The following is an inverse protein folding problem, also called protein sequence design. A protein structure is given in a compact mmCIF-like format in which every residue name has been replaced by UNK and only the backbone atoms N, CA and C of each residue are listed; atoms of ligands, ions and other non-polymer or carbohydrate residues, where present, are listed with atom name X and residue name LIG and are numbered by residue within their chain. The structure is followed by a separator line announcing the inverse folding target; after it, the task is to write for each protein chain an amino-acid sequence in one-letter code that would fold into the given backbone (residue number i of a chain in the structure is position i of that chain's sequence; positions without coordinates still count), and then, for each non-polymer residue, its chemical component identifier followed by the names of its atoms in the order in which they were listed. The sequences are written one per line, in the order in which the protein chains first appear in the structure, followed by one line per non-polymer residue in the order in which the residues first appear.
data_IF_749225679724
#
_entry.id   IF_749225679724
#
_cell.length_a   1.000
_cell.length_b   1.000
_cell.length_c   1.000
_cell.angle_alpha   90.00
_cell.angle_beta   90.00
_cell.angle_gamma   90.00
#
_symmetry.space_group_name_H-M   'P 1'
#
loop_
_entity.id
_entity.type
_entity.pdbx_description
1 polymer ?
#
# COMPACT_ATOMS: atom_id res chain seq x y z
N UNK A 1 -28.39 -111.92 -14.02
CA UNK A 1 -27.16 -111.64 -14.07
C UNK A 1 -26.86 -110.22 -14.66
N UNK A 2 -27.10 -108.94 -13.50
CA UNK A 2 -27.19 -107.66 -14.42
C UNK A 2 -26.36 -106.80 -13.91
N UNK A 3 -25.06 -106.08 -14.02
CA UNK A 3 -23.97 -105.50 -14.06
C UNK A 3 -24.49 -103.91 -13.21
N UNK A 4 -24.11 -103.69 -12.02
CA UNK A 4 -25.00 -102.30 -11.99
C UNK A 4 -23.22 -101.52 -12.19
N UNK A 5 -23.11 -100.47 -12.59
CA UNK A 5 -21.90 -99.63 -13.32
C UNK A 5 -22.33 -98.34 -12.42
N UNK A 6 -21.28 -98.77 -11.48
CA UNK A 6 -21.67 -96.96 -10.39
C UNK A 6 -20.51 -95.69 -11.00
N UNK A 7 -21.52 -94.99 -11.06
CA UNK A 7 -21.01 -93.59 -11.97
C UNK A 7 -20.34 -92.91 -10.57
N UNK A 8 -19.35 -92.20 -10.82
CA UNK A 8 -18.80 -91.16 -9.60
C UNK A 8 -18.59 -90.14 -10.10
N UNK A 9 -19.53 -88.88 -9.99
CA UNK A 9 -19.60 -87.79 -9.70
C UNK A 9 -18.74 -87.27 -8.76
N UNK A 10 -17.39 -86.57 -10.27
CA UNK A 10 -16.39 -85.70 -9.07
C UNK A 10 -16.67 -83.91 -9.38
N UNK A 11 -17.46 -83.61 -8.42
CA UNK A 11 -17.39 -81.94 -8.03
C UNK A 11 -15.81 -81.28 -8.40
N UNK A 12 -15.98 -80.56 -9.19
CA UNK A 12 -14.60 -79.54 -9.24
C UNK A 12 -15.14 -78.60 -8.65
N UNK A 13 -14.52 -77.89 -7.37
CA UNK A 13 -14.65 -76.86 -6.60
C UNK A 13 -13.97 -75.62 -7.29
N UNK A 14 -14.74 -74.71 -8.05
CA UNK A 14 -13.41 -73.92 -9.29
C UNK A 14 -13.35 -72.74 -7.90
N UNK A 15 -12.23 -72.45 -6.99
CA UNK A 15 -12.29 -71.01 -6.17
C UNK A 15 -12.06 -70.04 -6.84
N UNK A 16 -13.02 -69.20 -7.41
CA UNK A 16 -12.81 -68.02 -8.08
C UNK A 16 -12.29 -66.83 -7.28
N UNK A 17 -11.03 -66.76 -7.16
CA UNK A 17 -10.01 -65.68 -6.57
C UNK A 17 -10.94 -64.06 -7.35
N UNK A 18 -12.02 -63.28 -6.77
CA UNK A 18 -12.30 -62.17 -6.70
C UNK A 18 -11.28 -61.22 -6.59
N UNK A 19 -10.10 -60.66 -7.04
CA UNK A 19 -9.45 -59.60 -7.36
C UNK A 19 -10.56 -58.49 -7.06
N UNK A 20 -10.86 -57.79 -6.38
CA UNK A 20 -11.15 -56.47 -6.20
C UNK A 20 -9.87 -55.78 -6.53
N UNK A 21 -9.51 -55.12 -7.46
CA UNK A 21 -9.23 -54.37 -8.06
C UNK A 21 -10.21 -52.63 -7.53
N UNK A 22 -9.67 -51.98 -6.71
CA UNK A 22 -9.43 -50.88 -5.88
C UNK A 22 -8.84 -50.02 -7.25
N UNK A 23 -9.91 -49.44 -7.97
CA UNK A 23 -9.82 -48.80 -8.66
C UNK A 23 -10.35 -47.44 -7.56
N UNK A 24 -8.72 -46.58 -7.28
CA UNK A 24 -8.58 -45.16 -6.87
C UNK A 24 -9.74 -44.78 -8.14
N UNK A 25 -10.64 -44.03 -7.86
CA UNK A 25 -11.46 -43.21 -8.70
C UNK A 25 -10.47 -41.81 -8.24
N UNK A 26 -9.75 -41.44 -9.05
CA UNK A 26 -9.44 -40.02 -9.16
C UNK A 26 -10.44 -38.97 -9.18
N UNK A 27 -10.50 -39.00 -7.67
CA UNK A 27 -11.09 -37.48 -7.35
C UNK A 27 -10.67 -36.27 -7.82
N UNK A 28 -11.09 -35.98 -9.17
CA UNK A 28 -10.60 -34.72 -9.76
C UNK A 28 -10.86 -33.56 -8.89
N UNK A 29 -10.08 -33.11 -7.94
CA UNK A 29 -10.62 -32.38 -7.15
C UNK A 29 -10.15 -30.92 -7.81
N UNK A 30 -11.53 -30.06 -7.95
CA UNK A 30 -11.12 -28.54 -8.84
C UNK A 30 -10.57 -28.11 -7.62
N UNK A 31 -9.51 -27.54 -8.49
CA UNK A 31 -8.66 -26.55 -7.68
C UNK A 31 -8.71 -24.96 -7.72
N UNK A 32 -9.77 -24.68 -8.68
CA UNK A 32 -10.84 -23.91 -8.10
C UNK A 32 -9.29 -22.67 -9.16
N UNK A 33 -8.41 -22.97 -10.07
CA UNK A 33 -7.44 -22.28 -11.16
C UNK A 33 -7.69 -23.01 -12.00
N UNK A 34 -7.56 -22.20 -13.28
CA UNK A 34 -7.67 -22.48 -14.52
C UNK A 34 -6.67 -23.01 -15.07
N UNK A 35 -6.12 -23.51 -15.76
CA UNK A 35 -5.18 -23.89 -16.61
C UNK A 35 -4.62 -22.69 -17.71
N UNK A 36 -5.40 -21.86 -17.99
CA UNK A 36 -5.06 -20.20 -19.04
C UNK A 36 -5.98 -19.11 -18.48
N UNK A 37 -4.70 -18.18 -17.97
CA UNK A 37 -5.66 -16.82 -18.02
C UNK A 37 -5.42 -16.05 -19.00
N UNK A 38 -6.02 -15.18 -19.18
CA UNK A 38 -5.82 -13.88 -20.32
C UNK A 38 -6.42 -12.90 -19.57
N UNK A 39 -5.31 -11.68 -19.49
CA UNK A 39 -5.51 -10.44 -18.88
C UNK A 39 -4.26 -8.92 -19.48
N UNK A 40 -5.17 -8.15 -19.58
CA UNK A 40 -3.97 -6.73 -19.57
C UNK A 40 -3.01 -6.84 -18.96
N UNK A 41 -2.04 -6.33 -19.60
CA UNK A 41 -0.60 -5.90 -18.82
C UNK A 41 -1.60 -4.72 -17.93
N UNK A 42 -0.11 -4.48 -16.62
CA UNK A 42 -0.59 -3.65 -15.49
C UNK A 42 -1.82 -4.13 -15.00
N UNK A 43 -2.28 -4.93 -14.77
CA UNK A 43 -3.89 -5.40 -14.31
C UNK A 43 -3.36 -6.89 -12.73
N UNK A 44 -3.78 -6.59 -11.95
CA UNK A 44 -3.65 -7.59 -10.85
C UNK A 44 -4.68 -9.17 -11.49
N UNK A 45 -3.56 -10.49 -11.09
CA UNK A 45 -4.27 -11.66 -11.64
C UNK A 45 -4.50 -12.18 -9.80
N UNK A 46 -5.54 -12.33 -9.31
CA UNK A 46 -4.96 -13.16 -8.06
C UNK A 46 -5.61 -14.47 -7.97
N UNK A 47 -4.73 -15.46 -7.97
CA UNK A 47 -4.81 -17.06 -7.74
C UNK A 47 -5.30 -17.72 -6.36
N UNK A 48 -6.06 -17.94 -6.13
CA UNK A 48 -6.64 -18.50 -5.01
C UNK A 48 -6.97 -19.86 -5.15
N UNK A 49 -6.21 -20.91 -4.59
CA UNK A 49 -6.44 -22.56 -4.98
C UNK A 49 -7.31 -22.73 -3.51
N UNK A 50 -8.77 -23.72 -4.13
CA UNK A 50 -9.76 -24.16 -3.11
C UNK A 50 -9.25 -25.11 -2.30
N UNK A 51 -8.12 -25.77 -2.85
CA UNK A 51 -7.60 -27.11 -2.18
C UNK A 51 -6.81 -26.47 -1.38
N UNK A 52 -6.82 -27.26 0.17
CA UNK A 52 -5.81 -26.78 1.34
C UNK A 52 -5.19 -28.10 1.36
N UNK A 53 -3.79 -27.19 1.05
CA UNK A 53 -2.73 -28.54 1.35
C UNK A 53 -1.93 -27.71 2.57
N UNK A 54 -0.53 -28.31 3.22
CA UNK A 54 0.35 -27.97 4.44
C UNK A 54 0.72 -27.08 4.50
N UNK A 55 1.71 -26.64 2.69
CA UNK A 55 2.25 -25.68 2.03
C UNK A 55 2.29 -25.56 0.60
N UNK A 56 2.33 -24.12 0.01
CA UNK A 56 2.27 -24.02 -1.33
C UNK A 56 3.61 -23.73 -1.28
N UNK A 57 4.20 -24.06 -2.90
CA UNK A 57 5.11 -23.36 -3.97
C UNK A 57 4.65 -23.06 -4.98
N UNK A 58 5.04 -21.73 -5.52
CA UNK A 58 4.85 -21.07 -6.52
C UNK A 58 6.14 -20.26 -7.59
N UNK A 59 6.32 -21.25 -8.25
CA UNK A 59 7.52 -21.56 -9.14
C UNK A 59 7.23 -20.69 -10.65
N UNK A 60 7.65 -19.29 -11.07
CA UNK A 60 8.06 -18.76 -12.10
C UNK A 60 8.95 -19.65 -13.36
N UNK A 61 8.53 -20.41 -14.41
CA UNK A 61 9.24 -21.05 -15.64
C UNK A 61 10.00 -19.71 -16.54
N UNK A 62 11.20 -19.30 -16.23
CA UNK A 62 12.24 -18.47 -16.71
C UNK A 62 12.32 -18.68 -18.46
N UNK A 63 12.23 -17.94 -19.77
CA UNK A 63 12.87 -18.35 -21.34
C UNK A 63 14.28 -19.31 -20.83
N UNK A 64 15.20 -18.74 -19.88
CA UNK A 64 16.26 -19.45 -20.17
C UNK A 64 16.63 -20.62 -19.20
N UNK A 65 15.50 -21.32 -19.13
CA UNK A 65 15.25 -22.78 -18.60
C UNK A 65 15.59 -22.46 -16.78
N UNK A 66 15.99 -21.66 -16.02
CA UNK A 66 15.93 -21.71 -14.72
C UNK A 66 14.28 -21.27 -14.09
N UNK A 67 13.98 -21.85 -13.10
CA UNK A 67 12.96 -21.64 -12.11
C UNK A 67 13.35 -20.99 -10.99
N UNK A 68 12.39 -19.87 -11.10
CA UNK A 68 12.45 -19.15 -9.59
C UNK A 68 10.96 -19.18 -8.69
N UNK A 69 11.58 -19.71 -7.40
CA UNK A 69 10.31 -19.44 -6.37
C UNK A 69 9.74 -18.27 -6.47
N UNK A 70 8.27 -17.57 -6.85
CA UNK A 70 7.80 -16.76 -6.53
C UNK A 70 6.73 -16.15 -5.49
N UNK A 71 6.61 -17.31 -4.93
CA UNK A 71 5.82 -17.39 -3.85
C UNK A 71 5.23 -18.71 -2.69
N UNK A 72 5.04 -18.53 -1.44
CA UNK A 72 4.77 -19.57 -1.03
C UNK A 72 3.78 -19.75 0.07
N UNK A 73 2.51 -18.28 -0.30
CA UNK A 73 1.18 -17.91 0.18
C UNK A 73 0.36 -19.14 -0.35
N UNK A 74 -0.79 -19.41 0.18
CA UNK A 74 -1.99 -20.01 -0.56
C UNK A 74 -2.18 -19.27 -1.55
N UNK A 75 -2.24 -18.01 -1.58
CA UNK A 75 -2.90 -16.82 -2.95
C UNK A 75 -1.66 -16.21 -3.20
N UNK A 76 -1.68 -16.80 -4.55
CA UNK A 76 -0.27 -15.68 -5.28
C UNK A 76 -0.78 -14.90 -6.66
N UNK A 77 -0.44 -13.30 -6.40
CA UNK A 77 -0.38 -12.40 -6.41
C UNK A 77 0.36 -12.46 -7.81
N UNK A 78 -0.35 -12.30 -9.37
CA UNK A 78 0.55 -11.72 -10.38
C UNK A 78 0.08 -10.78 -11.06
N UNK A 79 1.05 -10.12 -11.77
CA UNK A 79 1.19 -8.77 -12.09
C UNK A 79 2.21 -8.75 -13.34
N UNK A 80 2.11 -7.89 -14.63
CA UNK A 80 3.07 -7.93 -15.71
C UNK A 80 3.01 -6.87 -16.73
N UNK A 81 4.65 -6.02 -16.56
CA UNK A 81 4.49 -4.59 -17.20
C UNK A 81 4.36 -4.68 -18.46
N UNK A 82 4.75 -6.31 -18.89
CA UNK A 82 5.40 -6.44 -20.23
C UNK A 82 4.11 -7.86 -20.87
N UNK A 83 4.04 -7.44 -22.33
CA UNK A 83 2.91 -7.87 -23.38
C UNK A 83 3.66 -9.37 -22.83
N UNK A 84 3.18 -10.42 -23.02
CA UNK A 84 3.49 -11.71 -23.19
C UNK A 84 3.14 -13.30 -22.58
N UNK A 85 3.55 -14.30 -22.94
CA UNK A 85 3.26 -15.39 -22.05
C UNK A 85 4.26 -16.02 -20.83
N UNK A 86 3.58 -15.91 -19.63
CA UNK A 86 4.19 -16.43 -18.69
C UNK A 86 3.55 -17.72 -18.52
N UNK A 87 4.66 -18.63 -17.60
CA UNK A 87 3.97 -20.12 -17.38
C UNK A 87 4.21 -19.76 -15.28
N UNK A 88 3.55 -20.09 -14.96
CA UNK A 88 3.16 -20.13 -13.55
C UNK A 88 3.32 -21.96 -13.34
N UNK A 89 4.09 -22.67 -12.58
CA UNK A 89 3.70 -24.11 -11.43
C UNK A 89 3.49 -23.88 -9.73
N UNK A 90 2.57 -24.51 -9.88
CA UNK A 90 1.93 -24.67 -7.86
C UNK A 90 2.37 -26.07 -8.02
N UNK A 91 2.95 -26.17 -7.03
CA UNK A 91 2.97 -27.36 -5.95
C UNK A 91 2.10 -27.05 -4.83
N UNK A 92 1.05 -27.95 -4.52
CA UNK A 92 0.22 -28.07 -2.95
C UNK A 92 0.89 -29.26 -2.65
N UNK A 93 1.99 -28.87 -1.48
CA UNK A 93 2.91 -30.19 -0.03
C UNK A 93 1.78 -30.80 0.56
N UNK A 94 1.07 -31.95 0.85
CA UNK A 94 0.05 -32.64 1.53
C UNK A 94 0.67 -34.11 1.36
N UNK A 95 0.77 -33.90 2.80
CA UNK A 95 1.34 -35.46 3.11
C UNK A 95 0.23 -36.88 2.62
N UNK A 96 -0.70 -36.61 2.27
CA UNK A 96 -1.69 -38.15 1.79
C UNK A 96 -1.72 -37.50 -0.02
N UNK A 97 -1.86 -36.70 -0.12
CA UNK A 97 -2.20 -36.30 -1.67
C UNK A 97 -1.46 -34.84 -2.27
N UNK A 98 -0.69 -34.54 -2.31
CA UNK A 98 0.22 -33.77 -3.08
C UNK A 98 -0.27 -33.09 -4.61
N UNK A 99 -0.20 -32.46 -4.79
CA UNK A 99 -1.07 -31.87 -6.25
C UNK A 99 0.06 -30.36 -6.64
N UNK A 100 0.32 -30.89 -8.33
CA UNK A 100 0.35 -29.89 -8.86
C UNK A 100 0.10 -29.79 -9.96
N UNK A 101 0.23 -28.32 -10.29
CA UNK A 101 -0.71 -27.83 -11.36
C UNK A 101 -0.14 -26.50 -12.33
N UNK A 102 0.11 -26.70 -13.50
CA UNK A 102 0.57 -25.71 -14.22
C UNK A 102 -0.44 -24.92 -15.21
N UNK A 103 -0.04 -23.43 -15.50
CA UNK A 103 -0.78 -22.30 -15.75
C UNK A 103 0.29 -21.55 -16.30
N UNK A 104 -0.47 -20.93 -17.70
CA UNK A 104 -0.07 -20.32 -18.45
C UNK A 104 -1.27 -19.38 -18.24
N UNK A 105 -0.01 -17.99 -18.06
CA UNK A 105 -0.91 -16.40 -18.31
C UNK A 105 -0.13 -15.76 -19.18
N UNK A 106 -1.43 -15.38 -20.32
CA UNK A 106 -1.40 -14.49 -21.73
C UNK A 106 -1.68 -13.09 -21.37
N UNK A 107 -0.69 -11.84 -21.00
CA UNK A 107 -0.59 -10.61 -21.06
C UNK A 107 -0.70 -9.77 -22.75
N UNK A 108 -1.78 -8.84 -22.48
CA UNK A 108 -1.92 -8.84 -23.95
C UNK A 108 -1.87 -7.20 -23.63
N UNK A 109 -1.94 -6.01 -24.95
CA UNK A 109 -1.43 -4.45 -24.63
C UNK A 109 -3.10 -4.14 -24.12
N UNK A 110 -3.34 -3.51 -23.19
CA UNK A 110 -4.10 -2.57 -23.02
C UNK A 110 -5.30 -2.08 -24.64
N UNK A 111 -6.39 -1.85 -24.25
CA UNK A 111 -6.78 -1.22 -25.53
C UNK A 111 -7.03 0.17 -24.93
N UNK A 112 -6.95 0.86 -23.68
CA UNK A 112 -7.18 2.19 -23.74
C UNK A 112 -5.81 2.47 -22.62
N UNK A 113 -5.22 3.56 -23.68
CA UNK A 113 -3.76 4.15 -23.12
C UNK A 113 -3.65 4.43 -21.29
N UNK A 114 -3.53 3.76 -20.32
CA UNK A 114 -3.31 4.17 -19.33
C UNK A 114 -2.62 5.34 -18.99
N UNK A 115 -2.70 6.15 -17.80
CA UNK A 115 -2.30 7.83 -17.68
C UNK A 115 -1.20 7.27 -16.44
N UNK A 116 -0.46 7.69 -16.38
CA UNK A 116 0.69 7.56 -15.47
C UNK A 116 0.52 8.78 -14.34
N UNK A 117 -0.44 9.66 -14.28
CA UNK A 117 -0.90 10.58 -12.64
C UNK A 117 -2.18 9.54 -12.42
N UNK A 118 -2.16 10.06 -11.04
CA UNK A 118 -3.45 9.86 -10.37
C UNK A 118 -4.79 9.60 -11.18
N UNK A 119 -5.41 9.02 -10.94
CA UNK A 119 -6.84 8.98 -11.58
C UNK A 119 -8.02 8.88 -10.33
N UNK A 120 -7.75 8.67 -9.23
CA UNK A 120 -8.80 8.99 -8.39
C UNK A 120 -8.02 8.87 -7.07
N UNK A 121 -8.99 9.98 -6.19
CA UNK A 121 -9.22 9.98 -4.78
C UNK A 121 -9.99 9.32 -4.02
N UNK A 122 -9.68 8.14 -3.24
CA UNK A 122 -10.64 7.10 -2.98
C UNK A 122 -10.99 7.69 -1.48
N UNK A 123 -10.05 8.50 -0.15
CA UNK A 123 -10.09 9.08 0.79
C UNK A 123 -9.25 10.47 1.01
N UNK A 124 -9.54 11.42 1.71
CA UNK A 124 -9.09 12.28 2.03
C UNK A 124 -9.58 12.70 3.50
N UNK A 125 -8.50 12.57 4.87
CA UNK A 125 -8.92 12.45 6.11
C UNK A 125 -7.55 13.16 6.75
N UNK A 126 -7.65 14.56 6.43
CA UNK A 126 -6.57 15.74 6.91
C UNK A 126 -6.54 14.93 8.37
N UNK A 127 -5.61 15.54 9.31
CA UNK A 127 -5.73 16.07 10.44
C UNK A 127 -5.64 17.50 10.81
N UNK A 128 -6.04 17.73 11.90
CA UNK A 128 -5.56 19.79 12.07
C UNK A 128 -4.66 20.65 11.54
N UNK A 129 -4.78 21.42 10.52
CA UNK A 129 -3.80 22.30 10.34
C UNK A 129 -3.77 23.12 9.81
N UNK A 130 -2.98 24.07 9.24
CA UNK A 130 -3.49 25.84 9.21
C UNK A 130 -4.04 25.57 7.54
N UNK A 131 -3.62 24.70 6.97
CA UNK A 131 -3.98 24.76 5.14
C UNK A 131 -5.22 23.76 4.82
N UNK A 132 -5.23 23.20 6.14
CA UNK A 132 -6.71 21.90 6.46
C UNK A 132 -8.26 22.46 5.38
N UNK A 133 -8.80 23.49 5.79
CA UNK A 133 -10.23 23.63 5.39
C UNK A 133 -9.86 24.91 4.08
N UNK A 134 -8.55 25.17 3.38
CA UNK A 134 -8.07 25.85 2.33
C UNK A 134 -7.63 25.15 1.05
N UNK A 135 -7.11 23.63 1.62
CA UNK A 135 -6.02 23.04 0.34
C UNK A 135 -6.43 21.58 0.99
N UNK A 136 -7.78 21.18 -0.09
CA UNK A 136 -8.71 21.87 -0.85
C UNK A 136 -10.23 22.65 0.02
N UNK A 137 -10.27 24.16 -0.56
CA UNK A 137 -11.29 24.77 0.20
C UNK A 137 -12.56 23.68 0.67
N UNK A 138 -12.98 23.67 1.69
CA UNK A 138 -13.69 23.53 2.02
C UNK A 138 -15.24 24.53 2.05
N UNK A 139 -16.28 24.10 1.27
CA UNK A 139 -17.33 24.79 1.51
C UNK A 139 -18.15 23.97 2.39
N UNK A 140 -19.55 25.35 3.36
CA UNK A 140 -20.38 25.10 4.24
C UNK A 140 -21.41 23.57 4.18
N UNK A 141 -21.59 22.83 4.62
CA UNK A 141 -22.07 21.56 3.93
C UNK A 141 -21.50 20.57 3.49
N UNK A 142 -20.49 20.87 2.74
CA UNK A 142 -19.48 19.40 1.88
C UNK A 142 -19.30 18.60 2.71
N UNK A 143 -19.32 16.48 2.60
CA UNK A 143 -19.19 15.82 3.20
C UNK A 143 -17.93 15.34 2.94
N UNK A 144 -17.18 14.37 3.77
CA UNK A 144 -16.02 13.22 3.55
C UNK A 144 -16.15 13.36 1.74
N UNK A 145 -17.11 12.66 1.19
CA UNK A 145 -17.27 12.46 -0.20
C UNK A 145 -16.69 13.86 -0.95
N UNK A 146 -17.23 14.77 -0.67
CA UNK A 146 -17.19 15.88 -1.55
C UNK A 146 -15.95 16.50 -0.88
N UNK A 147 -15.07 16.49 -0.45
CA UNK A 147 -13.93 17.08 0.22
C UNK A 147 -12.97 15.36 -0.80
N UNK A 148 -13.29 14.71 -0.47
CA UNK A 148 -12.37 13.57 -1.57
C UNK A 148 -12.41 14.01 -2.83
N UNK A 149 -13.36 14.31 -3.47
CA UNK A 149 -13.59 14.66 -4.82
C UNK A 149 -12.88 15.90 -4.94
N UNK A 150 -12.96 16.67 -3.94
CA UNK A 150 -11.94 18.07 -4.66
C UNK A 150 -10.54 17.97 -4.30
N UNK A 151 -10.23 16.98 -3.75
CA UNK A 151 -8.64 16.38 -3.37
C UNK A 151 -8.47 15.86 -4.93
N UNK A 152 -9.54 15.43 -5.22
CA UNK A 152 -9.37 14.48 -6.58
C UNK A 152 -8.76 15.69 -7.27
N UNK A 153 -9.66 16.40 -7.72
CA UNK A 153 -9.57 18.24 -8.80
C UNK A 153 -8.58 18.32 -8.45
N UNK A 154 -7.41 18.53 -7.44
CA UNK A 154 -6.46 19.33 -7.40
C UNK A 154 -5.02 18.36 -7.67
N UNK A 155 -5.39 16.96 -7.07
CA UNK A 155 -3.81 16.12 -7.35
C UNK A 155 -4.28 15.20 -9.00
N UNK A 156 -5.44 14.94 -9.13
CA UNK A 156 -5.62 13.93 -10.11
C UNK A 156 -5.04 14.69 -11.73
N UNK A 157 -5.24 13.71 -12.50
CA UNK A 157 -5.27 13.87 -14.11
C UNK A 157 -3.57 15.45 -14.45
N UNK A 158 -2.73 15.12 -13.69
CA UNK A 158 -1.76 16.65 -13.70
C UNK A 158 -2.27 17.35 -13.47
N UNK A 159 -3.35 17.67 -12.92
CA UNK A 159 -3.98 18.98 -12.39
C UNK A 159 -3.29 20.28 -12.04
N UNK A 160 -2.06 19.89 -11.20
CA UNK A 160 -1.02 21.01 -10.84
C UNK A 160 -1.45 22.07 -9.66
N UNK A 161 -2.65 21.40 -8.76
CA UNK A 161 -3.11 22.01 -7.97
C UNK A 161 -1.99 21.03 -6.51
N UNK A 162 -2.73 20.95 -5.27
CA UNK A 162 -1.53 21.01 -4.31
C UNK A 162 -2.94 20.79 -3.40
N UNK A 163 -3.13 19.63 -1.87
CA UNK A 163 -3.73 19.14 -0.65
C UNK A 163 -2.81 19.48 0.24
N UNK A 164 -3.25 19.48 1.70
CA UNK A 164 -2.56 19.39 2.78
C UNK A 164 -2.81 18.46 3.49
N UNK A 165 -2.33 17.63 4.12
CA UNK A 165 -2.44 16.59 4.73
C UNK A 165 -2.82 16.86 6.41
N UNK A 166 -1.80 17.86 7.07
CA UNK A 166 -1.87 18.50 8.26
C UNK A 166 -1.10 17.86 9.15
N UNK A 167 -1.29 17.97 10.59
CA UNK A 167 -0.47 17.30 11.34
C UNK A 167 -0.34 16.00 11.23
N UNK A 168 0.55 14.90 12.10
CA UNK A 168 0.70 14.25 12.39
C UNK A 168 -0.33 12.98 12.05
N UNK A 169 -0.31 12.31 11.08
CA UNK A 169 -1.42 11.04 10.67
C UNK A 169 -2.43 11.51 9.87
N UNK A 170 -2.99 12.63 9.49
CA UNK A 170 -3.60 12.95 8.81
C UNK A 170 -2.97 12.48 7.23
N UNK A 171 -4.12 11.95 6.52
CA UNK A 171 -3.73 11.43 5.05
C UNK A 171 -4.76 11.58 4.05
N UNK A 172 -4.00 11.32 2.83
CA UNK A 172 -5.00 10.69 1.57
C UNK A 172 -4.34 9.34 0.88
N UNK A 173 -6.01 8.99 0.21
CA UNK A 173 -5.59 7.31 -0.39
C UNK A 173 -5.94 7.98 -1.91
N UNK A 174 -4.81 7.47 -2.82
CA UNK A 174 -5.73 6.98 -4.18
C UNK A 174 -5.32 6.38 -4.81
N UNK A 175 -5.43 6.20 -5.60
CA UNK A 175 -5.02 4.83 -7.22
C UNK A 175 -4.65 5.47 -8.27
N UNK A 176 -4.56 5.39 -9.21
CA UNK A 176 -4.37 5.27 -10.90
C UNK A 176 -5.35 4.13 -11.20
N UNK A 177 -5.27 4.18 -12.91
CA UNK A 177 -6.23 3.73 -13.92
C UNK A 177 -5.76 2.14 -13.98
N UNK A 178 -4.86 1.54 -13.31
CA UNK A 178 -4.15 0.58 -13.63
C UNK A 178 -3.29 0.30 -12.27
N UNK A 179 -3.42 -1.11 -12.20
CA UNK A 179 -1.61 -1.46 -11.06
C UNK A 179 -0.72 -0.71 -11.44
N UNK A 180 0.06 -0.23 -10.70
CA UNK A 180 1.55 0.00 -10.63
C UNK A 180 2.80 -1.38 -10.48
N UNK A 181 3.14 -1.59 -11.55
CA UNK A 181 4.32 -2.56 -11.39
C UNK A 181 6.03 -2.44 -10.39
N UNK A 182 5.92 -3.83 -10.02
CA UNK A 182 7.19 -3.87 -8.89
C UNK A 182 8.28 -4.14 -10.25
N UNK A 183 8.71 -3.53 -10.31
CA UNK A 183 10.00 -3.45 -11.10
C UNK A 183 11.47 -3.76 -10.36
N UNK A 184 11.93 -4.51 -10.48
CA UNK A 184 13.16 -5.27 -9.99
C UNK A 184 14.63 -3.93 -10.19
N UNK A 185 14.45 -3.53 -9.12
CA UNK A 185 15.52 -2.62 -8.76
C UNK A 185 15.38 -1.46 -9.62
N UNK A 186 14.29 -1.06 -9.96
CA UNK A 186 14.00 0.44 -10.53
C UNK A 186 13.55 1.00 -9.14
N UNK A 187 12.53 2.39 -9.88
CA UNK A 187 11.61 2.93 -8.79
C UNK A 187 10.74 2.75 -9.22
N UNK A 188 9.43 2.47 -8.84
CA UNK A 188 8.36 2.62 -9.37
C UNK A 188 7.18 3.53 -9.88
N UNK A 189 7.23 4.62 -8.42
CA UNK A 189 6.20 5.51 -8.87
C UNK A 189 7.08 7.05 -7.99
N UNK A 190 6.30 8.22 -8.26
CA UNK A 190 6.74 9.26 -7.59
C UNK A 190 5.64 9.44 -6.38
N UNK A 191 5.96 10.44 -5.79
CA UNK A 191 4.69 11.16 -4.46
C UNK A 191 5.71 12.84 -4.59
N UNK A 192 4.50 14.05 -5.50
CA UNK A 192 5.29 14.77 -5.38
C UNK A 192 4.59 16.06 -4.05
N UNK A 193 5.34 16.75 -3.41
CA UNK A 193 4.93 17.82 -2.33
C UNK A 193 5.27 18.93 -3.15
N UNK A 194 5.57 19.81 -1.92
CA UNK A 194 5.91 21.09 -2.34
C UNK A 194 7.21 21.79 -1.55
N UNK A 195 8.12 20.68 -0.73
CA UNK A 195 9.76 20.60 -0.58
C UNK A 195 10.70 21.36 -1.16
N UNK A 196 11.41 22.63 -0.38
CA UNK A 196 12.24 22.67 -1.06
C UNK A 196 13.63 23.28 0.15
N UNK A 197 14.78 22.82 -0.84
CA UNK A 197 15.96 23.72 0.40
C UNK A 197 16.51 25.24 0.46
N UNK A 198 17.16 25.12 1.65
CA UNK A 198 17.63 26.47 2.07
C UNK A 198 18.75 26.56 0.97
N UNK A 199 18.97 27.85 1.02
CA UNK A 199 20.45 28.30 0.14
C UNK A 199 21.70 28.08 1.54
N UNK A 200 21.28 27.79 2.46
CA UNK A 200 22.64 27.45 3.47
C UNK A 200 21.88 26.44 4.18
N UNK A 201 23.07 25.66 4.47
CA UNK A 201 22.82 24.58 5.59
C UNK A 201 24.36 24.48 6.70
N UNK A 202 23.99 24.66 7.40
CA UNK A 202 24.97 24.86 8.72
C UNK A 202 25.33 23.77 9.58
N UNK A 203 24.36 22.99 9.39
CA UNK A 203 24.41 21.42 9.83
C UNK A 203 23.89 19.92 8.69
N UNK A 204 24.80 20.34 8.50
CA UNK A 204 24.87 19.15 7.08
C UNK A 204 24.64 17.60 7.41
N UNK A 205 25.11 17.42 8.92
CA UNK A 205 25.23 16.09 9.90
C UNK A 205 23.47 15.80 9.93
N UNK A 206 22.78 16.90 10.04
CA UNK A 206 21.65 16.48 9.93
C UNK A 206 20.25 16.31 9.00
N UNK A 207 20.81 16.59 7.78
CA UNK A 207 20.69 16.18 6.42
C UNK A 207 20.63 17.28 5.54
N UNK A 208 19.78 17.77 4.17
CA UNK A 208 19.44 19.00 3.64
C UNK A 208 18.48 19.92 4.16
N UNK A 209 19.19 21.10 4.53
CA UNK A 209 18.21 21.98 5.10
C UNK A 209 17.27 22.50 4.24
N UNK A 210 15.90 22.91 4.55
CA UNK A 210 15.13 23.48 3.96
C UNK A 210 13.40 23.39 4.32
N UNK A 211 12.38 23.15 3.92
CA UNK A 211 11.26 22.91 4.49
C UNK A 211 10.91 21.81 3.80
N UNK A 212 10.73 20.47 4.68
CA UNK A 212 11.10 19.62 4.36
C UNK A 212 10.02 18.81 5.46
N UNK A 213 8.58 18.22 5.14
CA UNK A 213 7.44 17.79 5.77
C UNK A 213 7.20 16.73 5.52
N UNK A 214 8.09 15.63 6.15
CA UNK A 214 7.81 14.30 5.53
C UNK A 214 6.55 13.47 5.75
N UNK A 215 6.26 12.73 4.60
CA UNK A 215 5.20 12.03 4.79
C UNK A 215 5.21 10.38 4.29
N UNK A 216 4.59 9.48 5.26
CA UNK A 216 5.06 8.11 5.30
C UNK A 216 4.07 7.63 4.02
N UNK A 217 5.07 7.10 3.15
CA UNK A 217 4.01 5.83 2.14
C UNK A 217 3.55 4.37 2.50
N UNK A 218 2.19 4.23 2.15
CA UNK A 218 1.88 3.25 2.63
C UNK A 218 1.25 2.72 1.37
N UNK A 219 1.14 1.39 0.85
CA UNK A 219 0.79 0.59 -0.56
C UNK A 219 -0.06 -0.22 -0.05
N UNK A 220 -1.15 -0.69 -0.81
CA UNK A 220 -2.11 -2.20 -0.73
C UNK A 220 -2.22 -2.75 -2.38
N UNK A 221 -2.57 -3.55 -2.38
CA UNK A 221 -3.23 -4.77 -3.41
C UNK A 221 -4.16 -4.73 -3.86
N UNK A 222 -5.99 -4.59 -4.48
CA UNK A 222 -6.60 -4.82 -4.70
C UNK A 222 -6.93 -6.59 -4.62
N UNK A 223 -6.93 -7.12 -3.78
CA UNK A 223 -6.45 -8.57 -3.80
C UNK A 223 -8.26 -9.04 -4.09
N UNK A 224 -8.81 -8.54 -2.86
CA UNK A 224 -10.57 -9.19 -3.03
C UNK A 224 -11.25 -8.31 -4.41
N UNK A 225 -10.34 -6.98 -5.67
CA UNK A 225 -10.98 -7.19 -6.81
C UNK A 225 -12.17 -6.31 -6.52
N UNK A 226 -12.27 -5.76 -5.53
CA UNK A 226 -13.79 -4.73 -5.53
C UNK A 226 -13.42 -3.39 -5.39
N UNK A 227 -11.89 -3.30 -6.02
CA UNK A 227 -11.86 -1.80 -6.35
C UNK A 227 -11.66 -0.57 -4.82
N UNK A 228 -11.50 -0.87 -3.67
CA UNK A 228 -11.58 -0.25 -2.38
C UNK A 228 -10.26 -0.69 -1.95
N UNK A 229 -9.97 0.88 -1.13
CA UNK A 229 -9.00 0.34 -0.39
C UNK A 229 -9.20 -0.60 0.98
N UNK A 230 -9.49 -1.47 0.91
CA UNK A 230 -10.13 -2.03 2.67
C UNK A 230 -9.03 -3.42 2.82
N UNK A 231 -8.25 -3.74 1.63
CA UNK A 231 -7.54 -4.80 1.53
C UNK A 231 -5.83 -4.36 2.95
N UNK A 232 -5.02 -5.46 2.98
CA UNK A 232 -3.78 -4.92 3.56
C UNK A 232 -2.71 -4.29 3.44
N UNK A 233 -2.48 -3.14 3.99
CA UNK A 233 -2.16 -2.26 3.89
C UNK A 233 -0.22 -2.32 4.11
N UNK A 234 0.09 -1.88 3.72
CA UNK A 234 2.04 -1.99 3.69
C UNK A 234 2.79 -0.73 3.58
N UNK A 235 3.73 -0.70 5.12
CA UNK A 235 4.78 1.18 4.74
C UNK A 235 5.96 0.54 3.86
N UNK A 236 6.02 1.62 3.30
CA UNK A 236 7.19 1.71 2.63
C UNK A 236 8.03 2.10 3.37
N UNK A 237 9.03 1.46 4.14
CA UNK A 237 10.19 1.72 5.05
C UNK A 237 11.69 2.69 4.26
N UNK A 238 11.63 3.93 4.96
CA UNK A 238 12.55 4.92 4.51
C UNK A 238 13.72 5.31 5.50
N UNK A 239 14.36 5.86 4.86
CA UNK A 239 15.75 5.93 5.77
C UNK A 239 15.83 6.20 7.24
N UNK A 240 14.45 6.61 7.79
CA UNK A 240 14.73 6.59 9.42
C UNK A 240 13.39 5.44 10.08
N UNK A 241 13.35 4.48 8.71
CA UNK A 241 12.17 3.39 9.68
C UNK A 241 12.66 2.92 10.92
N UNK A 242 14.11 2.44 10.80
CA UNK A 242 14.93 2.00 11.84
C UNK A 242 15.62 2.36 12.96
N UNK A 243 15.50 3.91 13.12
CA UNK A 243 15.79 4.80 13.64
C UNK A 243 15.27 4.73 14.99
N UNK A 244 16.38 4.72 16.13
CA UNK A 244 15.72 4.52 17.33
C UNK A 244 14.61 5.07 18.14
N UNK A 245 14.82 6.19 17.40
CA UNK A 245 13.74 7.51 18.21
C UNK A 245 12.54 7.02 17.25
N UNK A 246 12.34 6.04 16.07
CA UNK A 246 10.83 6.45 14.95
C UNK A 246 10.29 5.12 16.52
N UNK A 247 8.77 5.65 16.41
CA UNK A 247 7.79 4.84 17.05
C UNK A 247 7.02 4.39 16.13
N UNK A 248 6.83 3.26 15.79
CA UNK A 248 5.81 2.62 15.51
C UNK A 248 4.85 1.91 15.84
N UNK A 249 3.35 2.15 15.73
CA UNK A 249 2.43 2.09 16.24
C UNK A 249 1.42 2.86 17.08
N UNK A 250 2.48 4.30 16.71
CA UNK A 250 1.74 5.68 17.10
C UNK A 250 0.40 6.04 17.01
N UNK A 251 0.00 6.29 18.11
CA UNK A 251 -1.56 6.71 18.32
C UNK A 251 -1.78 8.33 18.97
N UNK A 252 -2.40 9.16 17.85
CA UNK A 252 -2.84 10.50 18.39
C UNK A 252 -4.27 10.48 18.06
N UNK A 253 -4.94 11.53 19.58
CA UNK A 253 -6.67 11.70 18.83
C UNK A 253 -6.23 13.46 18.98
N UNK A 254 -7.23 13.93 18.46
CA UNK A 254 -7.29 15.44 18.18
C UNK A 254 -8.44 15.86 18.72
N UNK A 255 -8.90 16.61 19.19
CA UNK A 255 -9.79 17.06 19.94
C UNK A 255 -10.48 18.70 19.00
N UNK A 256 -11.91 18.71 18.38
CA UNK A 256 -12.19 19.60 18.24
C UNK A 256 -12.41 20.47 19.14
N UNK A 257 -12.37 21.85 18.97
CA UNK A 257 -12.59 23.15 19.90
C UNK A 257 -13.89 23.32 20.46
N UNK A 258 -13.70 23.29 21.57
CA UNK A 258 -15.20 23.51 22.01
C UNK A 258 -15.73 24.91 22.12
N UNK A 259 -16.78 25.80 21.41
CA UNK A 259 -17.21 26.58 21.39
C UNK A 259 -17.09 27.25 22.78
N UNK A 260 -17.67 26.68 23.90
CA UNK A 260 -17.99 26.93 25.13
C UNK A 260 -16.47 27.31 25.78
N UNK A 261 -15.46 26.87 25.73
CA UNK A 261 -13.89 26.92 26.44
C UNK A 261 -13.37 28.10 25.81
N UNK A 262 -12.27 28.92 26.47
CA UNK A 262 -11.89 30.09 26.03
C UNK A 262 -10.37 29.18 25.73
N UNK A 263 -10.45 28.92 23.64
CA UNK A 263 -9.25 28.79 23.51
C UNK A 263 -8.30 29.95 22.96
N UNK A 264 -6.87 29.58 22.61
CA UNK A 264 -6.19 30.73 22.65
C UNK A 264 -5.42 30.26 21.27
N UNK A 265 -4.51 31.31 20.89
CA UNK A 265 -4.00 30.81 19.20
C UNK A 265 -2.90 29.47 20.40
N UNK A 266 -2.09 29.42 20.69
CA UNK A 266 -1.29 28.53 21.81
C UNK A 266 -1.77 27.14 22.64
N UNK A 267 -3.14 27.11 22.88
CA UNK A 267 -4.19 26.29 23.54
C UNK A 267 -5.14 25.78 22.18
N UNK A 268 -5.38 26.01 20.72
CA UNK A 268 -6.51 25.80 20.08
C UNK A 268 -6.86 24.20 19.82
N UNK A 269 -6.02 23.24 19.03
CA UNK A 269 -6.59 21.98 18.91
C UNK A 269 -6.04 21.02 19.84
N UNK A 270 -6.25 20.57 21.13
CA UNK A 270 -5.69 19.63 22.03
C UNK A 270 -5.67 18.45 21.05
N UNK A 271 -4.75 17.66 21.99
CA UNK A 271 -4.34 15.81 20.96
C UNK A 271 -3.99 15.72 22.19
N UNK A 272 -4.38 13.89 22.42
CA UNK A 272 -3.67 13.40 23.04
C UNK A 272 -3.21 11.80 22.48
N UNK A 273 -1.78 11.55 23.18
CA UNK A 273 -1.59 9.97 22.34
C UNK A 273 -1.41 8.60 23.43
N UNK A 274 -1.09 7.87 22.50
CA UNK A 274 -1.34 6.27 23.36
C UNK A 274 0.49 6.31 24.04
N UNK A 275 1.50 6.77 24.08
CA UNK A 275 2.16 6.83 24.72
C UNK A 275 2.17 7.90 26.06
N UNK A 276 1.04 8.51 26.34
CA UNK A 276 0.97 9.39 27.46
C UNK A 276 0.94 10.94 27.30
N UNK A 277 1.67 11.72 25.94
CA UNK A 277 1.79 12.90 25.86
C UNK A 277 0.09 13.30 25.50
N UNK A 278 0.41 14.80 25.65
CA UNK A 278 -0.71 15.53 25.31
C UNK A 278 -0.01 17.23 24.81
N UNK A 279 -0.78 17.55 24.47
CA UNK A 279 -0.18 19.35 23.85
C UNK A 279 -1.55 19.92 22.64
N UNK A 280 -1.03 21.07 22.14
CA UNK A 280 -2.35 21.40 21.16
C UNK A 280 -1.11 21.48 19.85
N UNK A 281 -2.15 21.39 18.51
CA UNK A 281 -1.93 21.94 17.31
C UNK A 281 -2.13 23.83 17.67
N UNK A 282 -1.34 24.34 17.61
CA UNK A 282 -0.89 26.13 17.64
C UNK A 282 -1.65 26.40 16.51
N UNK A 283 -2.46 27.73 16.99
CA UNK A 283 -2.82 28.62 15.89
C UNK A 283 -1.47 29.95 15.35
N UNK A 284 -1.50 29.69 14.22
CA UNK A 284 -0.50 30.70 13.77
C UNK A 284 -0.76 32.50 13.14
N UNK A 285 -0.33 33.02 13.80
CA UNK A 285 -0.99 34.68 13.67
C UNK A 285 -0.99 34.85 12.17
N UNK A 286 -0.42 34.37 10.92
CA UNK A 286 -1.02 34.70 10.08
C UNK A 286 -1.96 34.20 9.22
N UNK A 287 -2.35 32.97 9.38
CA UNK A 287 -3.39 31.58 9.81
C UNK A 287 -4.47 31.73 10.38
N UNK A 288 -5.91 32.43 10.53
CA UNK A 288 -6.39 32.43 11.42
C UNK A 288 -7.75 31.79 11.73
N UNK A 289 -8.35 30.89 10.10
CA UNK A 289 -8.89 30.57 10.07
C UNK A 289 -9.06 28.99 10.87
N UNK A 290 -10.38 27.88 10.61
CA UNK A 290 -10.44 26.60 11.42
C UNK A 290 -9.48 26.09 11.13
N UNK A 291 -8.96 25.23 11.95
CA UNK A 291 -7.60 23.99 11.46
C UNK A 291 -8.42 22.69 11.87
N UNK A 292 -9.46 22.45 12.43
CA UNK A 292 -9.91 21.13 12.59
C UNK A 292 -10.67 21.32 11.34
N UNK A 293 -10.89 20.17 10.57
CA UNK A 293 -11.30 19.37 8.98
C UNK A 293 -12.90 19.60 10.18
N UNK A 294 -13.77 20.08 9.14
CA UNK A 294 -14.88 21.33 9.71
C UNK A 294 -15.88 19.87 9.03
N UNK A 295 -15.56 18.93 8.16
CA UNK A 295 -16.58 17.64 8.32
C UNK A 295 -16.35 16.44 8.87
N UNK A 296 -15.86 16.15 9.90
CA UNK A 296 -14.97 15.52 10.32
C UNK A 296 -15.79 15.25 11.78
N UNK A 297 -16.11 14.76 12.74
CA UNK A 297 -16.88 14.51 14.08
C UNK A 297 -16.00 15.25 14.83
N UNK A 298 -16.12 15.28 16.15
CA UNK A 298 -15.73 15.89 17.26
C UNK A 298 -14.47 15.79 17.82
N UNK A 299 -13.97 14.57 17.37
CA UNK A 299 -12.38 13.80 17.57
C UNK A 299 -11.85 12.98 16.69
N UNK A 300 -10.84 12.73 16.33
CA UNK A 300 -10.13 12.18 15.52
C UNK A 300 -9.15 11.83 15.37
N UNK A 301 -9.03 10.26 15.50
CA UNK A 301 -8.37 9.36 15.76
C UNK A 301 -6.71 8.82 14.23
N UNK A 302 -5.49 8.93 15.09
CA UNK A 302 -4.89 8.51 13.49
C UNK A 302 -3.80 7.75 14.43
N UNK A 303 -3.30 6.78 13.20
CA UNK A 303 -2.42 5.60 13.86
C UNK A 303 -1.29 5.50 12.53
N UNK A 304 -0.07 5.47 13.36
CA UNK A 304 0.66 5.11 12.43
C UNK A 304 2.38 4.96 12.47
N UNK A 305 3.44 5.27 11.65
CA UNK A 305 4.63 5.56 12.37
C UNK A 305 5.01 6.66 12.53
N UNK A 306 5.85 7.02 13.75
CA UNK A 306 5.85 8.35 14.14
C UNK A 306 7.63 8.85 13.72
N UNK A 307 7.91 9.80 13.06
CA UNK A 307 9.64 9.60 12.41
C UNK A 307 10.13 10.68 13.85
N UNK A 308 11.04 10.63 13.98
CA UNK A 308 11.63 11.96 15.19
C UNK A 308 11.70 13.63 14.44
N UNK A 309 11.45 14.21 15.19
CA UNK A 309 11.65 15.81 14.66
C UNK A 309 12.92 16.11 13.84
N UNK A 310 12.42 16.74 12.49
CA UNK A 310 13.71 17.15 12.10
C UNK A 310 13.43 18.75 11.75
N UNK A 311 12.40 19.50 12.20
CA UNK A 311 12.82 20.87 12.61
C UNK A 311 13.20 21.27 13.81
N UNK A 312 14.31 22.47 13.42
CA UNK A 312 15.59 23.09 14.60
C UNK A 312 15.32 24.43 14.17
N UNK A 313 15.50 24.87 15.57
CA UNK A 313 15.97 26.56 15.25
C UNK A 313 17.15 26.95 15.36
N UNK A 314 17.40 27.98 14.14
CA UNK A 314 19.18 27.93 13.86
C UNK A 314 19.13 29.76 14.15
N UNK A 315 19.90 30.36 14.75
CA UNK A 315 19.84 32.18 14.32
C UNK A 315 18.41 32.48 14.41
N UNK A 316 17.30 32.26 14.89
CA UNK A 316 16.08 32.40 15.29
C UNK A 316 15.21 32.32 14.02
N UNK A 317 15.67 31.35 13.07
CA UNK A 317 15.06 30.77 11.80
C UNK A 317 14.80 29.47 12.24
N UNK A 318 13.64 28.78 11.47
CA UNK A 318 13.15 27.73 11.79
C UNK A 318 13.72 26.66 9.94
N UNK A 319 14.40 25.83 10.64
CA UNK A 319 14.82 24.98 9.04
C UNK A 319 14.31 23.55 9.31
N UNK A 320 13.94 22.87 8.66
CA UNK A 320 13.20 21.67 8.54
C UNK A 320 14.37 20.73 7.80
N UNK A 321 14.75 19.40 8.11
CA UNK A 321 15.86 19.05 7.86
C UNK A 321 15.40 17.82 6.87
N UNK A 322 15.78 17.58 5.58
CA UNK A 322 15.28 16.15 4.59
C UNK A 322 15.98 14.84 5.22
N UNK A 323 14.92 14.37 5.74
CA UNK A 323 15.24 12.61 5.95
C UNK A 323 15.87 12.12 4.37
N UNK A 324 17.03 11.18 4.55
CA UNK A 324 17.96 10.76 3.42
C UNK A 324 16.98 10.39 2.12
N UNK A 325 15.92 9.18 2.23
CA UNK A 325 15.10 9.34 1.18
C UNK A 325 13.40 8.15 1.98
N UNK A 326 12.99 7.90 1.00
CA UNK A 326 11.48 7.11 1.32
C UNK A 326 10.24 7.65 1.84
N UNK A 327 10.27 9.44 2.04
CA UNK A 327 9.40 9.85 2.28
C UNK A 327 8.97 11.08 0.88
N UNK A 328 7.65 11.02 1.18
CA UNK A 328 6.75 12.02 0.61
C UNK A 328 6.99 13.92 0.85
N UNK A 329 7.44 14.88 0.00
CA UNK A 329 7.38 16.11 0.54
C UNK A 329 8.32 16.64 1.76
N UNK A 330 9.64 15.57 1.20
CA UNK A 330 10.71 15.70 1.81
C UNK A 330 11.81 16.55 1.42
N UNK A 331 11.85 16.15 -0.09
CA UNK A 331 13.03 17.02 -1.09
C UNK A 331 11.85 17.38 -2.50
N UNK A 332 12.86 18.61 -2.83
CA UNK A 332 11.86 19.38 -4.17
C UNK A 332 11.95 17.78 -4.89
N UNK A 333 10.83 18.53 -5.76
CA UNK A 333 9.98 18.17 -6.85
C UNK A 333 11.29 17.60 -8.14
N UNK A 334 12.00 18.50 -8.25
CA UNK A 334 13.05 17.96 -9.12
C UNK A 334 14.29 17.42 -9.24
N UNK A 335 14.34 16.98 -7.48
CA UNK A 335 15.01 15.34 -7.02
C UNK A 335 14.67 14.08 -7.54
N UNK A 336 14.56 13.69 -8.99
CA UNK A 336 13.51 12.73 -9.20
C UNK A 336 13.64 11.42 -8.56
N UNK A 337 15.30 11.02 -8.16
CA UNK A 337 15.41 10.17 -7.72
C UNK A 337 14.94 9.95 -6.15
N UNK A 338 14.91 11.34 -5.15
CA UNK A 338 14.99 11.30 -3.71
C UNK A 338 12.73 11.47 -3.65
N UNK A 339 12.26 11.74 -4.69
CA UNK A 339 10.51 12.10 -4.69
C UNK A 339 9.98 10.59 -5.42
N UNK A 340 11.25 9.61 -5.40
CA UNK A 340 10.56 8.69 -6.01
C UNK A 340 10.36 6.71 -5.18
N UNK A 341 9.82 6.11 -5.24
CA UNK A 341 9.62 4.80 -4.68
C UNK A 341 9.61 3.65 -5.17
N UNK A 342 10.09 2.71 -4.18
CA UNK A 342 10.52 1.34 -4.73
C UNK A 342 9.73 0.40 -4.03
N UNK A 343 8.35 -0.69 -4.65
CA UNK A 343 7.47 -1.18 -3.67
C UNK A 343 8.35 -2.05 -3.21
N UNK A 344 9.39 -2.48 -3.35
CA UNK A 344 10.49 -3.71 -2.62
C UNK A 344 10.91 -3.15 -1.39
N UNK A 345 10.42 -1.79 -1.19
CA UNK A 345 10.78 -0.88 0.43
C UNK A 345 9.51 -1.97 1.52
N UNK A 346 8.80 -2.38 0.96
CA UNK A 346 7.34 -2.90 1.70
C UNK A 346 7.14 -3.73 2.52
N UNK A 347 7.13 -3.26 3.94
CA UNK A 347 7.02 -3.84 5.64
C UNK A 347 5.49 -4.33 5.81
N UNK A 348 5.57 -5.40 6.33
CA UNK A 348 4.67 -5.69 6.99
C UNK A 348 4.24 -4.96 8.82
N UNK A 349 3.57 -5.20 9.62
CA UNK A 349 3.46 -4.91 10.72
C UNK A 349 4.15 -5.13 11.82
N UNK A 350 5.06 -6.33 11.53
CA UNK A 350 6.28 -6.56 12.24
C UNK A 350 7.56 -6.24 11.52
N UNK A 351 7.57 -5.35 10.70
CA UNK A 351 8.54 -4.69 10.14
C UNK A 351 9.48 -5.65 9.26
N UNK A 352 8.41 -7.01 8.81
CA UNK A 352 9.65 -7.90 7.69
C UNK A 352 9.35 -7.01 6.61
N UNK A 353 10.00 -7.66 5.33
CA UNK A 353 10.11 -7.21 4.22
C UNK A 353 8.78 -8.28 3.61
N UNK A 354 8.01 -7.35 2.76
CA UNK A 354 7.10 -8.31 2.17
C UNK A 354 7.30 -7.95 0.52
N UNK A 355 7.58 -8.69 -0.25
CA UNK A 355 7.45 -8.74 -1.84
C UNK A 355 5.96 -8.53 -2.51
N UNK A 356 5.56 -7.43 -2.64
CA UNK A 356 4.70 -7.38 -3.94
C UNK A 356 4.65 -6.96 -5.29
N UNK A 357 4.13 -7.83 -5.80
CA UNK A 357 4.19 -7.88 -7.71
C UNK A 357 3.89 -6.57 -7.98
N UNK A 358 2.83 -5.63 -7.49
CA UNK A 358 2.37 -4.63 -8.02
C UNK A 358 1.18 -3.66 -6.64
N UNK A 359 0.87 -2.52 -7.11
CA UNK A 359 -0.09 -1.83 -6.56
C UNK A 359 -1.16 -1.28 -6.90
N UNK A 360 -2.23 -1.32 -6.43
CA UNK A 360 -3.56 -0.99 -6.38
C UNK A 360 -3.79 0.82 -6.12
N UNK A 361 -3.38 0.57 -4.47
CA UNK A 361 -3.64 1.62 -3.84
C UNK A 361 -2.32 2.47 -3.07
N UNK A 362 -2.54 3.66 -3.10
CA UNK A 362 -1.33 4.58 -2.60
C UNK A 362 -1.73 5.44 -1.15
N UNK A 363 -0.92 5.58 0.50
CA UNK A 363 -1.92 5.88 1.39
C UNK A 363 -0.82 6.97 1.47
N UNK A 364 -0.36 8.21 1.74
CA UNK A 364 0.62 9.45 2.18
C UNK A 364 -0.13 9.78 3.58
N UNK A 365 -0.09 10.05 4.55
CA UNK A 365 0.05 10.47 5.67
C UNK A 365 0.96 11.83 6.51
N UNK A 366 0.93 12.55 6.83
CA UNK A 366 2.26 13.51 7.81
C UNK A 366 2.74 12.65 8.67
N UNK A 367 4.35 12.41 8.39
CA UNK A 367 4.97 11.47 9.62
C UNK A 367 5.46 12.01 11.11
N UNK A 368 5.31 13.20 11.12
CA UNK A 368 6.10 13.82 12.25
C UNK A 368 4.94 14.61 13.19
N UNK A 369 5.11 14.79 14.90
CA UNK A 369 4.28 15.44 15.15
C UNK A 369 5.11 16.46 16.09
N UNK A 370 5.29 17.55 15.38
CA UNK A 370 6.01 18.97 15.74
C UNK A 370 5.16 20.26 15.19
N UNK A 371 5.91 21.17 16.06
CA UNK A 371 5.30 22.72 15.63
C UNK A 371 6.64 23.34 15.24
N UNK A 372 6.86 24.21 14.58
CA UNK A 372 8.12 25.51 14.42
C UNK A 372 7.96 26.47 14.67
N UNK A 373 7.89 26.87 15.55
CA UNK A 373 7.16 28.29 15.81
C UNK A 373 6.48 28.92 14.99
N UNK A 374 6.50 29.93 14.02
CA UNK A 374 5.85 30.65 13.55
C UNK A 374 5.67 30.39 12.27
N UNK A 375 6.29 29.05 12.06
CA UNK A 375 5.67 28.55 10.58
C UNK A 375 4.44 27.26 10.82
N UNK A 376 4.32 26.94 12.32
CA UNK A 376 3.05 26.22 12.56
C UNK A 376 3.34 24.64 12.64
N UNK A 377 3.13 23.54 12.93
CA UNK A 377 2.99 22.76 12.63
C UNK A 377 2.84 22.44 11.19
N UNK A 378 4.09 21.18 11.38
CA UNK A 378 4.62 20.28 9.97
C UNK A 378 2.95 19.66 9.59
N UNK A 379 3.14 19.86 8.15
CA UNK A 379 2.12 19.40 7.29
C UNK A 379 2.66 18.83 6.10
N UNK A 380 2.40 17.66 5.85
CA UNK A 380 2.54 17.34 4.21
C UNK A 380 1.91 17.89 3.34
N UNK A 381 2.47 18.28 2.33
CA UNK A 381 1.30 18.75 1.01
C UNK A 381 1.40 17.61 0.02
N UNK A 382 0.81 17.47 -0.59
CA UNK A 382 0.76 16.69 -2.24
C UNK A 382 0.29 17.21 -3.11
N UNK A 383 1.26 17.17 -4.20
CA UNK A 383 0.45 17.90 -5.44
C UNK A 383 0.40 16.60 -6.67
N UNK A 384 1.06 15.39 -6.80
CA UNK A 384 0.18 14.40 -7.69
C UNK A 384 1.45 13.43 -7.31
N UNK A 385 1.44 12.31 -8.07
CA UNK A 385 2.34 11.05 -8.27
C UNK A 385 1.99 10.58 -9.61
N UNK A 386 2.85 10.00 -10.03
CA UNK A 386 3.20 9.81 -11.54
C UNK A 386 3.85 7.86 -11.47
N UNK A 387 2.84 7.20 -11.72
CA UNK A 387 3.53 6.28 -12.31
C UNK A 387 5.05 5.83 -13.57
N UNK A 388 6.38 5.36 -13.11
CA UNK A 388 7.27 5.51 -13.88
C UNK A 388 7.55 4.87 -14.58
N UNK A 389 6.74 3.74 -14.69
CA UNK A 389 6.35 2.65 -16.07
C UNK A 389 5.59 2.85 -16.99
N UNK A 390 4.84 3.70 -17.24
CA UNK A 390 3.91 4.58 -18.18
C UNK A 390 4.73 6.01 -18.73
N UNK A 391 4.92 5.64 -20.57
CA UNK A 391 5.69 6.38 -20.96
C UNK A 391 4.95 7.66 -20.76
N UNK A 392 5.32 9.18 -20.40
CA UNK A 392 4.41 11.05 -20.57
C UNK A 392 4.55 10.63 -22.43
N UNK A 393 3.51 10.71 -22.64
CA UNK A 393 2.70 11.30 -23.95
C UNK A 393 2.85 12.23 -24.20
#
# INVERSE_FOLDING_TARGET
MKRVQKIFFLVAFVSGIFLISCQREDVLVGLGIDDVYSIERMTTLVLHPEYTGDAYVWTMLLDDGRDSIVGTERDYIFCAADTGTYYLHLDIIDEENPVSHDIKIVVWQEQVAYSRYISKVYEYRPAPGQFVNVLPQYDAGNSAADMALKAQNAIANNAHGMISLGAFGGYVTFGFDHSVVNVAGERDFTVLGNAFYATSNAHPERGQAGNSEPGIVMVAVDQNKNGQPDDPWYELAGSAYHNADTKHHYQITYFRPDDAQTVTDSTYIRWTDNLGGSGYVMRNSFHQQDYFPLWLGDSITFSGTLLPKNGYQENGTWLLYAYDWGYADNHPNDSTDLVSFDIDWAVDEAGQSVYLPCIDFVRVYTAVNQTCGWIGETSTEISGAEDLHISAK
#
